data_IF_061816500648
#
_entry.id   IF_061816500648
#
_cell.length_a   1.000
_cell.length_b   1.000
_cell.length_c   1.000
_cell.angle_alpha   90.00
_cell.angle_beta   90.00
_cell.angle_gamma   90.00
#
_symmetry.space_group_name_H-M   'P 1'
#
loop_
_entity.id
_entity.type
_entity.pdbx_description
1 polymer ?
#
# COMPACT_ATOMS: atom_id res chain seq x y z
N UNK A 1 2.13 -1.22 17.15
CA UNK A 1 2.59 -2.06 15.84
C UNK A 1 1.00 -2.65 15.02
N UNK A 2 -0.14 -3.26 16.38
CA UNK A 2 -0.97 -3.92 15.45
C UNK A 2 -1.96 -2.78 14.71
N UNK A 3 -2.31 -1.51 15.15
CA UNK A 3 -2.99 -0.77 14.63
C UNK A 3 -2.90 -0.21 13.08
N UNK A 4 -1.74 -0.13 13.09
CA UNK A 4 -0.75 0.06 11.52
C UNK A 4 -1.35 -0.95 10.48
N UNK A 5 -1.15 -2.26 11.38
CA UNK A 5 -1.25 -3.50 10.49
C UNK A 5 -2.90 -3.44 10.03
N UNK A 6 -3.75 -3.49 11.03
CA UNK A 6 -5.14 -3.37 11.00
C UNK A 6 -5.36 -1.83 9.99
N UNK A 7 -5.40 -0.44 10.01
CA UNK A 7 -5.34 0.25 9.40
C UNK A 7 -5.09 0.19 8.00
N UNK A 8 -3.88 -0.80 8.03
CA UNK A 8 -3.35 -1.34 6.37
C UNK A 8 -4.05 -2.36 5.87
N UNK A 9 -5.20 -3.20 6.64
CA UNK A 9 -5.56 -3.92 5.61
C UNK A 9 -7.37 -3.85 5.64
N UNK A 10 -7.52 -2.75 6.65
CA UNK A 10 -8.73 -1.75 6.46
C UNK A 10 -8.76 -1.37 5.06
N UNK A 11 -7.32 -0.27 4.96
CA UNK A 11 -7.50 0.09 3.95
C UNK A 11 -7.65 -1.12 3.06
N UNK A 12 -6.82 -2.00 2.37
CA UNK A 12 -6.82 -2.70 1.30
C UNK A 12 -8.25 -3.19 1.18
N UNK A 13 -8.58 -3.62 2.05
CA UNK A 13 -10.34 -3.88 1.88
C UNK A 13 -11.32 -3.21 1.70
N UNK A 14 -10.90 -1.34 1.93
CA UNK A 14 -11.74 -0.48 0.88
C UNK A 14 -11.87 -0.38 -0.49
N UNK A 15 -10.04 -1.40 -0.81
CA UNK A 15 -9.96 -0.88 -2.20
C UNK A 15 -8.88 -0.10 -2.45
N UNK A 16 -8.24 0.48 -1.73
CA UNK A 16 -6.85 1.23 -1.90
C UNK A 16 -5.72 0.61 -2.11
N UNK A 17 -4.74 1.09 -2.93
CA UNK A 17 -4.05 0.60 -3.72
C UNK A 17 -2.70 1.14 -3.22
N UNK A 18 -1.14 0.30 -3.33
CA UNK A 18 -0.30 0.69 -2.74
C UNK A 18 1.04 1.50 -3.44
N UNK A 19 1.24 3.19 -3.40
CA UNK A 19 1.46 3.92 -4.08
C UNK A 19 3.29 4.12 -3.93
N UNK A 20 4.36 3.55 -4.13
CA UNK A 20 5.64 3.70 -3.91
C UNK A 20 5.83 4.76 -4.44
N UNK A 21 6.02 5.98 -4.02
CA UNK A 21 6.13 7.27 -4.82
C UNK A 21 7.93 7.67 -4.99
N UNK A 22 8.98 7.18 -4.14
CA UNK A 22 10.12 7.32 -4.04
C UNK A 22 11.28 6.52 -3.10
N UNK A 23 12.09 5.82 -3.91
CA UNK A 23 13.19 4.75 -2.86
C UNK A 23 13.85 5.54 -1.99
N UNK A 24 13.82 7.07 -1.83
CA UNK A 24 14.44 8.29 -1.04
C UNK A 24 13.51 8.10 0.37
N UNK A 25 12.64 7.16 0.21
CA UNK A 25 11.39 7.56 1.32
C UNK A 25 11.28 6.08 1.94
N UNK A 26 11.04 6.07 3.20
CA UNK A 26 10.86 4.65 3.63
C UNK A 26 9.31 4.86 3.71
N UNK A 27 8.28 5.21 3.05
CA UNK A 27 7.10 5.26 3.19
C UNK A 27 6.55 4.94 1.89
N UNK A 28 4.57 4.26 1.42
CA UNK A 28 4.13 4.45 0.59
C UNK A 28 2.94 5.23 1.12
N UNK A 29 2.16 5.87 0.09
CA UNK A 29 0.73 5.85 -0.16
C UNK A 29 -0.23 5.55 -0.63
N UNK A 30 -1.20 5.37 0.23
CA UNK A 30 -2.49 4.78 -0.41
C UNK A 30 -2.93 5.32 -0.95
N UNK A 31 -3.84 5.23 -1.84
CA UNK A 31 -4.51 5.82 -3.12
C UNK A 31 -6.22 5.13 -3.65
N UNK A 32 -6.94 5.78 -3.62
CA UNK A 32 -8.19 5.27 -4.57
C UNK A 32 -7.99 5.30 -5.83
N UNK A 33 -9.00 4.79 -6.41
CA UNK A 33 -8.98 4.74 -7.81
C UNK A 33 -9.32 5.99 -8.63
N UNK A 34 -9.14 6.70 -7.76
CA UNK A 34 -9.14 8.52 -8.59
C UNK A 34 -7.56 9.14 -8.09
N UNK A 35 -6.59 8.36 -7.62
CA UNK A 35 -5.27 8.58 -7.15
C UNK A 35 -5.60 9.45 -6.09
N UNK A 36 -6.56 9.57 -4.84
CA UNK A 36 -6.46 10.41 -3.91
C UNK A 36 -6.07 9.61 -3.00
N UNK A 37 -4.62 10.25 -2.51
CA UNK A 37 -3.90 9.98 -1.45
C UNK A 37 -4.84 9.71 0.28
N UNK A 38 -4.69 8.73 0.58
CA UNK A 38 -5.28 8.50 2.12
C UNK A 38 -4.55 9.23 3.02
N UNK A 39 -4.47 9.81 4.21
CA UNK A 39 -3.92 10.55 5.26
C UNK A 39 -3.15 9.30 5.74
N UNK A 40 -3.07 8.29 6.00
CA UNK A 40 -2.95 6.89 6.56
C UNK A 40 -0.95 6.52 5.59
N UNK A 41 -0.14 7.14 6.10
CA UNK A 41 1.40 6.86 5.52
C UNK A 41 2.19 5.37 6.04
N UNK A 42 1.80 4.32 5.25
CA UNK A 42 2.31 3.03 6.18
C UNK A 42 3.79 3.02 5.86
N UNK A 43 4.62 2.28 6.72
CA UNK A 43 5.98 2.12 6.16
C UNK A 43 6.61 1.11 5.17
N UNK A 44 7.28 1.19 4.58
CA UNK A 44 7.70 -0.26 3.56
C UNK A 44 7.88 -1.52 3.93
N UNK A 45 8.28 -0.91 5.27
CA UNK A 45 8.82 -2.23 6.16
C UNK A 45 7.50 -3.12 6.63
N UNK A 46 6.51 -2.37 7.10
CA UNK A 46 4.93 -2.65 6.92
C UNK A 46 4.80 -3.57 6.05
N UNK A 47 4.65 -3.07 5.20
CA UNK A 47 4.33 -3.57 3.78
C UNK A 47 4.76 -4.98 3.64
N UNK A 48 6.05 -5.15 3.82
CA UNK A 48 7.21 -5.94 4.15
C UNK A 48 6.76 -7.10 4.72
N UNK A 49 6.18 -7.05 6.00
CA UNK A 49 6.20 -7.63 6.89
C UNK A 49 4.89 -8.39 6.71
N UNK A 50 3.69 -7.21 6.10
CA UNK A 50 2.32 -7.77 6.07
C UNK A 50 2.60 -9.07 4.97
N UNK A 51 3.16 -8.65 3.57
CA UNK A 51 3.56 -9.71 2.34
C UNK A 51 3.86 -10.76 3.33
N UNK A 52 5.21 -11.14 4.39
CA UNK A 52 5.75 -12.30 4.67
C UNK A 52 4.25 -12.92 5.61
N UNK A 53 3.71 -11.92 5.93
CA UNK A 53 2.98 -12.43 6.83
C UNK A 53 1.57 -13.49 6.54
N UNK A 54 1.61 -13.17 5.28
CA UNK A 54 0.81 -13.91 4.35
C UNK A 54 -0.62 -12.79 4.33
N UNK A 55 -0.92 -12.12 4.39
CA UNK A 55 -2.11 -11.46 5.61
C UNK A 55 -2.91 -10.80 3.90
N UNK A 56 -2.07 -10.49 2.58
CA UNK A 56 -2.28 -9.96 1.64
C UNK A 56 -1.93 -10.89 0.70
N UNK A 57 -2.38 -10.60 -0.40
CA UNK A 57 -2.08 -10.86 -1.72
C UNK A 57 -2.13 -10.07 -2.81
N UNK A 58 -1.13 -10.30 -3.46
CA UNK A 58 -0.41 -9.09 -4.83
C UNK A 58 -1.37 -9.56 -6.07
N UNK A 59 -2.27 -8.66 -6.19
CA UNK A 59 -3.35 -9.04 -7.66
C UNK A 59 -2.00 -8.46 -9.02
N UNK A 60 -1.47 -7.21 -8.79
CA UNK A 60 -0.99 -6.84 -9.56
C UNK A 60 0.15 -5.62 -9.18
N UNK A 61 0.95 -5.70 -9.97
CA UNK A 61 2.20 -4.84 -9.46
C UNK A 61 2.65 -4.20 -11.03
N UNK A 62 2.22 -2.96 -10.96
CA UNK A 62 3.15 -2.11 -12.17
C UNK A 62 4.63 -2.24 -11.36
N UNK A 63 5.73 -2.56 -12.18
CA UNK A 63 6.82 -2.27 -12.15
C UNK A 63 7.50 -1.24 -12.62
N UNK A 64 6.82 -1.20 -13.44
CA UNK A 64 7.26 0.49 -14.55
C UNK A 64 7.50 2.33 -14.05
N UNK A 65 8.21 2.95 -13.43
CA UNK A 65 8.55 3.75 -12.74
C UNK A 65 8.98 4.40 -13.96
N UNK A 66 7.82 5.42 -14.62
CA UNK A 66 7.71 6.01 -15.27
C UNK A 66 8.23 7.91 -14.81
N UNK A 67 8.74 8.38 -15.57
CA UNK A 67 9.25 9.66 -14.61
C UNK A 67 8.95 10.84 -15.87
N UNK A 68 8.15 11.65 -14.91
CA UNK A 68 7.28 12.90 -15.90
C UNK A 68 8.20 14.08 -15.64
N UNK A 69 8.78 14.60 -16.59
CA UNK A 69 9.64 15.95 -16.14
C UNK A 69 8.31 16.99 -16.07
N UNK A 70 8.68 18.11 -14.65
CA UNK A 70 7.70 18.62 -14.27
C UNK A 70 8.58 19.75 -13.46
N UNK A 71 8.61 21.09 -14.69
CA UNK A 71 9.51 22.12 -14.34
C UNK A 71 10.70 21.86 -13.60
N UNK A 72 11.30 21.32 -14.74
CA UNK A 72 12.55 20.92 -15.06
C UNK A 72 12.88 20.02 -14.65
N UNK A 73 12.66 19.51 -13.41
CA UNK A 73 12.81 18.64 -12.22
C UNK A 73 12.22 17.16 -12.76
N UNK A 74 12.44 15.86 -12.45
CA UNK A 74 11.98 14.25 -13.05
C UNK A 74 11.49 14.02 -11.60
N UNK A 75 10.01 14.09 -11.66
CA UNK A 75 9.34 13.51 -10.82
C UNK A 75 9.00 11.94 -11.19
N UNK A 76 9.15 11.15 -10.16
CA UNK A 76 8.61 9.10 -10.42
C UNK A 76 7.06 9.45 -10.02
N UNK A 77 6.75 8.45 -11.26
CA UNK A 77 5.89 8.05 -11.60
C UNK A 77 5.50 7.02 -10.13
N UNK A 78 4.63 6.77 -9.20
CA UNK A 78 4.34 5.56 -8.30
C UNK A 78 4.51 4.71 -8.59
N UNK A 79 5.37 3.70 -7.94
CA UNK A 79 4.99 2.05 -8.28
C UNK A 79 3.41 1.86 -7.74
N UNK A 80 2.75 0.94 -8.45
CA UNK A 80 1.11 0.99 -8.40
C UNK A 80 1.49 -0.68 -7.86
N UNK A 81 0.94 -1.23 -6.81
CA UNK A 81 0.87 -2.75 -5.81
C UNK A 81 -0.65 -2.43 -5.71
N UNK A 82 -1.76 -3.54 -6.08
CA UNK A 82 -2.79 -3.60 -5.97
C UNK A 82 -2.78 -5.42 -5.14
N UNK A 83 -2.80 -5.01 -3.85
CA UNK A 83 -3.34 -5.91 -2.97
C UNK A 83 -5.06 -6.12 -3.05
N UNK A 84 -5.21 -7.57 -2.51
CA UNK A 84 -5.96 -8.45 -1.84
C UNK A 84 -6.15 -8.83 -0.67
N UNK A 85 -7.09 -8.63 0.23
CA UNK A 85 -6.84 -9.36 1.39
C UNK A 85 -6.63 -11.12 1.33
N UNK A 86 -5.96 -11.79 2.02
CA UNK A 86 -5.96 -13.42 1.70
C UNK A 86 -6.73 -13.69 2.74
N UNK A 87 -7.21 -14.84 3.39
CA UNK A 87 -8.20 -15.25 4.18
C UNK A 87 -7.77 -15.16 5.79
N UNK A 88 -6.08 -15.26 5.61
CA UNK A 88 -5.70 -15.07 6.51
C UNK A 88 -5.93 -13.00 7.20
N UNK A 89 -5.77 -12.55 6.74
CA UNK A 89 -5.79 -11.12 6.64
C UNK A 89 -7.01 -10.73 7.03
N UNK A 90 -8.09 -11.19 6.06
CA UNK A 90 -9.64 -11.25 6.46
C UNK A 90 -9.73 -11.66 8.29
N UNK A 91 -9.13 -13.22 9.06
CA UNK A 91 -9.56 -13.49 10.17
C UNK A 91 -8.94 -12.70 10.69
N UNK A 92 -7.64 -12.39 10.59
CA UNK A 92 -6.89 -11.06 11.45
C UNK A 92 -7.60 -10.00 11.70
N UNK A 93 -8.66 -9.44 10.39
CA UNK A 93 -9.48 -8.49 10.98
C UNK A 93 -10.27 -8.44 11.45
N UNK A 94 -11.14 -9.48 11.48
CA UNK A 94 -12.03 -10.13 12.52
C UNK A 94 -12.07 -10.07 13.59
N UNK A 95 -10.80 -10.86 14.24
CA UNK A 95 -10.02 -11.15 15.57
C UNK A 95 -10.09 -9.49 16.34
N UNK A 96 -9.73 -8.48 15.69
CA UNK A 96 -8.75 -6.96 16.44
C UNK A 96 -10.31 -5.97 16.04
N UNK A 97 -11.28 -6.49 15.27
CA UNK A 97 -12.22 -5.53 15.46
C UNK A 97 -13.87 -5.57 16.40
N UNK A 98 -13.29 -6.66 16.99
CA UNK A 98 -14.26 -7.16 18.03
C UNK A 98 -14.11 -6.83 19.63
#
# INVERSE_FOLDING_TARGET
MNDNIISFLQAISNGLVVADESDENDYVSLVDENRKADNFKPLKSLVTDIEKDELVEIISKDTKREFIKFDGKKHPLSLITIYKLSQKGIDYLKKHRA
#
